data_IF_019809146374
#
_entry.id   IF_019809146374
#
_cell.length_a   1.000
_cell.length_b   1.000
_cell.length_c   1.000
_cell.angle_alpha   90.00
_cell.angle_beta   90.00
_cell.angle_gamma   90.00
#
_symmetry.space_group_name_H-M   'P 1'
#
loop_
_entity.id
_entity.type
_entity.pdbx_description
1 polymer ?
#
# COMPACT_ATOMS: atom_id res chain seq x y z
N UNK A 1 -3.48 2.04 -27.13
CA UNK A 1 -3.73 0.54 -26.64
C UNK A 1 -4.88 0.93 -25.15
N UNK A 2 -5.52 -0.09 -25.55
CA UNK A 2 -6.53 0.10 -24.13
C UNK A 2 -5.83 -0.49 -22.76
N UNK A 3 -5.40 0.47 -21.92
CA UNK A 3 -4.48 -0.86 -20.77
C UNK A 3 -6.00 -1.31 -19.87
N UNK A 4 -6.12 -2.69 -20.61
CA UNK A 4 -6.85 -3.45 -19.75
C UNK A 4 -6.61 -4.00 -18.82
N UNK A 5 -7.77 -3.49 -17.39
CA UNK A 5 -7.68 -3.83 -16.47
C UNK A 5 -7.17 -5.32 -15.86
N UNK A 6 -6.61 -6.10 -15.67
CA UNK A 6 -7.45 -7.37 -15.00
C UNK A 6 -7.43 -7.56 -13.63
N UNK A 7 -8.71 -8.13 -13.00
CA UNK A 7 -9.26 -8.38 -12.49
C UNK A 7 -9.25 -9.46 -11.31
N UNK A 8 -9.25 -9.36 -10.29
CA UNK A 8 -9.01 -11.07 -9.20
C UNK A 8 -10.02 -10.65 -8.68
N UNK A 9 -10.71 -11.58 -7.98
CA UNK A 9 -11.57 -11.68 -6.51
C UNK A 9 -11.38 -12.95 -5.64
N UNK A 10 -10.39 -13.66 -5.97
CA UNK A 10 -9.95 -15.00 -5.45
C UNK A 10 -8.49 -14.84 -5.62
N UNK A 11 -7.98 -15.62 -4.93
CA UNK A 11 -6.18 -15.56 -4.88
C UNK A 11 -5.66 -16.79 -5.91
N UNK A 12 -6.49 -17.77 -5.71
CA UNK A 12 -6.74 -19.11 -6.47
C UNK A 12 -5.94 -18.78 -8.09
N UNK A 13 -7.31 -18.11 -8.25
CA UNK A 13 -7.62 -17.72 -9.70
C UNK A 13 -6.47 -16.79 -10.01
N UNK A 14 -5.84 -15.57 -9.27
CA UNK A 14 -4.46 -14.68 -9.54
C UNK A 14 -3.67 -15.58 -9.80
N UNK A 15 -3.17 -16.49 -8.79
CA UNK A 15 -2.08 -17.60 -9.20
C UNK A 15 -1.83 -18.52 -9.99
N UNK A 16 -3.25 -18.84 -10.31
CA UNK A 16 -3.74 -19.80 -11.83
C UNK A 16 -3.13 -19.15 -13.33
N UNK A 17 -3.54 -17.74 -13.11
CA UNK A 17 -2.50 -16.92 -14.71
C UNK A 17 -1.29 -16.51 -14.83
N UNK A 18 -1.02 -16.24 -15.56
CA UNK A 18 0.09 -15.59 -16.26
C UNK A 18 0.77 -14.71 -15.46
N UNK A 19 0.97 -14.78 -14.74
CA UNK A 19 1.66 -13.39 -13.55
C UNK A 19 2.57 -12.40 -14.49
N UNK A 20 3.30 -13.16 -15.37
CA UNK A 20 4.35 -12.25 -15.80
C UNK A 20 4.19 -11.14 -16.85
N UNK A 21 2.89 -12.04 -17.34
CA UNK A 21 2.62 -10.78 -18.68
C UNK A 21 1.45 -9.82 -17.99
N UNK A 22 1.02 -9.70 -16.42
CA UNK A 22 0.27 -8.64 -15.78
C UNK A 22 0.47 -7.68 -15.94
N UNK A 23 0.17 -6.04 -16.58
CA UNK A 23 0.53 -5.22 -16.62
C UNK A 23 0.21 -3.92 -15.43
N UNK A 24 -1.33 -4.10 -15.99
CA UNK A 24 -2.59 -3.16 -15.27
C UNK A 24 -3.30 -4.83 -14.29
N UNK A 25 -3.05 -4.49 -12.96
CA UNK A 25 -3.94 -5.13 -12.34
C UNK A 25 -4.51 -4.84 -11.17
N UNK A 26 -6.07 -5.24 -10.81
CA UNK A 26 -6.73 -5.05 -9.42
C UNK A 26 -6.96 -6.58 -9.31
N UNK A 27 -6.31 -6.69 -7.47
CA UNK A 27 -7.05 -7.51 -6.71
C UNK A 27 -8.54 -7.17 -5.72
N UNK A 28 -9.00 -7.85 -5.52
CA UNK A 28 -10.47 -7.12 -4.52
C UNK A 28 -10.78 -8.53 -3.57
N UNK A 29 -10.09 -8.55 -2.26
CA UNK A 29 -10.25 -9.31 -1.46
C UNK A 29 -10.80 -8.84 -0.31
N UNK A 30 -11.22 -7.96 -0.18
CA UNK A 30 -11.78 -7.23 1.00
C UNK A 30 -13.13 -8.07 1.99
N UNK A 31 -12.91 -8.11 3.18
CA UNK A 31 -13.95 -8.94 3.78
C UNK A 31 -13.36 -10.83 3.75
N UNK A 32 -12.33 -11.21 3.46
CA UNK A 32 -12.11 -12.69 3.09
C UNK A 32 -11.33 -13.18 4.45
N UNK A 33 -11.05 -12.61 5.70
CA UNK A 33 -10.08 -13.18 6.78
C UNK A 33 -9.39 -13.97 6.09
N UNK A 34 -8.13 -13.24 5.17
CA UNK A 34 -6.89 -13.56 4.56
C UNK A 34 -5.75 -14.09 5.51
N UNK A 35 -5.92 -13.03 6.47
CA UNK A 35 -4.53 -12.72 7.57
C UNK A 35 -3.25 -13.11 7.13
N UNK A 36 -2.65 -13.33 7.52
CA UNK A 36 -1.27 -13.07 7.21
C UNK A 36 -0.96 -14.20 6.53
N UNK A 37 -1.07 -15.70 6.46
CA UNK A 37 -1.23 -16.67 5.26
C UNK A 37 -1.43 -16.36 3.71
N UNK A 38 -2.86 -15.79 3.87
CA UNK A 38 -3.24 -15.50 2.55
C UNK A 38 -2.54 -13.88 2.06
N UNK A 39 -1.95 -12.82 2.84
CA UNK A 39 -1.02 -12.25 2.62
C UNK A 39 -0.20 -12.32 1.99
N UNK A 40 0.95 -13.42 2.67
CA UNK A 40 1.92 -14.40 1.98
C UNK A 40 1.82 -15.10 0.54
N UNK A 41 0.34 -15.62 0.62
CA UNK A 41 0.21 -16.39 -0.76
C UNK A 41 0.29 -15.06 -1.70
N UNK A 42 -0.28 -14.22 -1.55
CA UNK A 42 -0.52 -12.78 -2.49
C UNK A 42 0.59 -12.51 -2.84
N UNK A 43 1.32 -12.15 -1.44
CA UNK A 43 2.42 -11.39 -1.86
C UNK A 43 3.62 -12.10 -2.87
N UNK A 44 3.61 -13.70 -2.81
CA UNK A 44 4.79 -14.28 -3.23
C UNK A 44 3.94 -14.59 -5.26
N UNK A 45 3.10 -14.17 -5.36
CA UNK A 45 1.89 -14.20 -6.63
C UNK A 45 2.53 -12.74 -6.85
N UNK A 46 2.31 -11.79 -6.48
CA UNK A 46 3.06 -10.42 -6.77
C UNK A 46 4.20 -10.21 -7.18
N UNK A 47 4.48 -10.89 -6.44
CA UNK A 47 6.81 -10.64 -6.97
C UNK A 47 6.78 -11.23 -7.82
N UNK A 48 5.93 -12.01 -8.66
CA UNK A 48 6.14 -12.73 -10.08
C UNK A 48 6.21 -11.83 -11.15
N UNK A 49 5.06 -10.85 -11.04
CA UNK A 49 4.28 -9.85 -11.61
C UNK A 49 5.29 -8.37 -11.84
N UNK A 50 6.25 -9.37 -12.86
CA UNK A 50 7.75 -8.47 -13.12
C UNK A 50 7.37 -7.25 -13.90
N UNK A 51 6.47 -7.20 -14.69
CA UNK A 51 5.78 -6.04 -15.97
C UNK A 51 4.96 -5.02 -15.10
N UNK A 52 4.19 -5.24 -14.41
CA UNK A 52 3.30 -4.29 -13.09
C UNK A 52 3.24 -2.87 -13.84
N UNK A 53 2.86 -2.06 -14.18
CA UNK A 53 3.26 -0.62 -14.55
C UNK A 53 1.74 0.10 -13.04
N UNK A 54 0.57 -0.63 -13.18
CA UNK A 54 -0.55 -0.12 -12.28
C UNK A 54 -0.56 -1.32 -11.67
N UNK A 55 -1.01 -1.57 -10.42
CA UNK A 55 -1.62 -1.86 -9.62
C UNK A 55 -2.89 -1.10 -8.05
N UNK A 56 -3.88 -2.55 -8.17
CA UNK A 56 -4.85 -1.98 -7.22
C UNK A 56 -5.01 -3.44 -6.13
N UNK A 57 -5.00 -3.10 -5.07
CA UNK A 57 -5.11 -4.01 -4.10
C UNK A 57 -6.25 -3.34 -3.04
N UNK A 58 -7.37 -4.17 -3.18
CA UNK A 58 -8.78 -3.61 -2.00
C UNK A 58 -8.35 -5.20 -0.59
N UNK A 59 -7.89 -5.06 0.40
CA UNK A 59 -7.63 -6.08 0.93
C UNK A 59 -8.43 -5.45 2.44
N UNK A 60 -9.54 -4.50 2.87
CA UNK A 60 -9.95 -4.26 3.70
C UNK A 60 -10.51 -5.14 4.27
N UNK A 61 -10.22 -4.99 5.67
CA UNK A 61 -10.93 -5.98 7.06
C UNK A 61 -10.40 -7.54 6.51
N UNK A 62 -8.95 -8.12 6.97
CA UNK A 62 -8.88 -9.25 6.13
C UNK A 62 -8.13 -9.83 7.50
N UNK A 63 -7.28 -9.20 8.56
CA UNK A 63 -7.17 -9.35 9.51
C UNK A 63 -5.34 -10.18 9.29
N UNK A 64 -4.71 -8.94 8.39
CA UNK A 64 -3.54 -8.62 7.91
C UNK A 64 -2.56 -8.04 9.28
N UNK A 65 -1.31 -8.84 10.20
CA UNK A 65 -0.98 -8.15 11.03
C UNK A 65 0.55 -7.80 10.03
N UNK A 66 1.47 -7.64 11.57
CA UNK A 66 2.67 -6.84 10.61
C UNK A 66 3.54 -8.29 10.37
N UNK A 67 3.46 -9.21 10.20
CA UNK A 67 4.26 -10.47 9.07
C UNK A 67 3.14 -10.78 7.54
N UNK A 68 2.17 -10.01 7.79
CA UNK A 68 1.43 -10.71 6.77
C UNK A 68 1.73 -9.07 5.13
N UNK A 69 1.79 -8.01 6.08
CA UNK A 69 2.00 -6.86 5.44
C UNK A 69 3.54 -7.02 5.09
N UNK A 70 4.52 -7.35 5.98
CA UNK A 70 5.82 -7.69 5.93
C UNK A 70 6.06 -8.19 4.56
N UNK A 71 5.48 -9.42 3.98
CA UNK A 71 5.93 -9.95 2.90
C UNK A 71 5.18 -9.23 2.17
N UNK A 72 3.92 -8.99 2.37
CA UNK A 72 3.40 -7.84 1.21
C UNK A 72 4.00 -6.55 0.35
N UNK A 73 4.54 -6.12 1.81
CA UNK A 73 5.74 -4.66 1.02
C UNK A 73 7.02 -5.14 0.46
N UNK A 74 7.61 -6.58 1.10
CA UNK A 74 8.63 -6.73 0.68
C UNK A 74 8.36 -7.50 -1.00
N UNK A 75 7.59 -7.78 -1.50
CA UNK A 75 7.33 -7.47 -2.97
C UNK A 75 6.74 -6.79 -3.36
N UNK A 76 6.18 -6.00 -3.00
CA UNK A 76 5.52 -4.53 -3.70
C UNK A 76 7.32 -3.78 -4.02
N UNK A 77 7.98 -3.83 -3.13
CA UNK A 77 9.48 -3.37 -2.92
C UNK A 77 10.51 -3.65 -4.93
N UNK A 78 9.55 -4.65 -5.23
CA UNK A 78 10.35 -5.68 -6.49
C UNK A 78 9.44 -5.11 -7.60
N UNK A 79 8.76 -4.19 -7.74
CA UNK A 79 8.26 -3.17 -8.43
C UNK A 79 9.10 -2.36 -9.32
N UNK A 80 9.94 -2.62 -9.87
CA UNK A 80 10.86 -1.73 -10.94
C UNK A 80 10.36 -1.01 -11.75
N UNK A 81 8.74 -0.96 -12.44
CA UNK A 81 7.66 -0.40 -13.74
C UNK A 81 7.05 -0.08 -12.75
N UNK A 82 6.32 0.07 -11.71
CA UNK A 82 5.09 0.49 -11.78
C UNK A 82 5.50 1.70 -11.19
N UNK A 83 4.14 2.46 -11.74
CA UNK A 83 3.95 3.84 -11.70
C UNK A 83 2.44 4.41 -10.94
N UNK A 84 1.37 3.78 -10.80
CA UNK A 84 0.40 3.81 -10.31
C UNK A 84 0.21 2.74 -9.03
N UNK A 85 -0.04 2.91 -7.67
CA UNK A 85 -0.19 1.66 -6.95
C UNK A 85 -1.46 2.62 -5.78
N UNK A 86 -2.62 1.95 -5.85
CA UNK A 86 -3.48 1.86 -4.76
C UNK A 86 -3.69 0.89 -3.89
N UNK A 87 -3.63 1.36 -2.83
CA UNK A 87 -3.57 -0.22 -2.16
C UNK A 87 -4.86 0.40 -0.56
N UNK A 88 -5.67 -0.41 -0.46
CA UNK A 88 -6.85 -0.36 0.99
C UNK A 88 -6.28 -1.21 1.32
N UNK A 89 -6.35 -0.88 2.47
CA UNK A 89 -5.49 -2.13 3.82
C UNK A 89 -6.21 -1.45 5.11
N UNK A 90 -7.33 -0.86 5.08
CA UNK A 90 -8.35 -0.44 6.18
C UNK A 90 -8.59 -1.49 6.82
N UNK A 91 -8.99 -1.49 8.36
CA UNK A 91 -9.30 -2.42 8.99
C UNK A 91 -8.41 -3.67 9.39
N UNK A 92 -7.51 -3.65 9.29
CA UNK A 92 -5.84 -4.60 9.31
C UNK A 92 -5.18 -4.17 10.72
N UNK A 93 -4.83 -4.88 11.37
CA UNK A 93 -3.98 -5.16 12.50
C UNK A 93 -2.49 -4.74 12.44
N UNK A 94 -2.40 -3.51 11.55
CA UNK A 94 -0.69 -2.77 10.90
C UNK A 94 0.08 -2.42 12.18
N UNK A 95 -0.63 -1.80 12.91
CA UNK A 95 0.39 -1.24 13.77
C UNK A 95 0.99 -0.02 13.41
N UNK A 96 1.69 0.23 13.95
CA UNK A 96 3.13 1.56 13.90
C UNK A 96 4.22 0.82 12.92
N UNK A 97 4.48 -0.50 13.11
CA UNK A 97 5.84 -1.55 12.67
C UNK A 97 4.70 -1.61 11.34
N UNK A 98 4.20 -2.61 10.88
CA UNK A 98 3.47 -2.34 9.78
C UNK A 98 3.59 -1.55 9.09
N UNK A 99 2.98 -0.20 9.32
CA UNK A 99 3.20 0.73 8.10
C UNK A 99 4.61 1.29 7.96
N UNK A 100 5.40 1.28 9.07
CA UNK A 100 6.79 1.73 8.49
C UNK A 100 7.86 1.01 7.76
N UNK A 101 7.35 -1.06 7.84
CA UNK A 101 7.36 -1.57 6.99
C UNK A 101 6.98 -0.95 5.21
N UNK A 102 5.77 -0.97 5.39
CA UNK A 102 5.37 -0.68 3.95
C UNK A 102 5.97 0.67 3.65
N UNK A 103 5.86 1.65 4.08
CA UNK A 103 6.70 2.93 3.89
C UNK A 103 7.82 3.05 3.13
N UNK A 104 8.74 2.09 3.96
CA UNK A 104 10.11 1.62 3.28
C UNK A 104 10.45 0.85 2.07
N UNK A 105 9.54 -0.15 1.91
CA UNK A 105 9.21 -0.52 0.82
C UNK A 105 8.42 0.43 -0.50
N UNK A 106 7.86 0.99 -0.17
CA UNK A 106 6.72 2.16 -1.20
C UNK A 106 8.13 2.84 -1.34
N UNK A 107 9.05 3.23 -0.65
CA UNK A 107 10.26 4.35 -1.17
C UNK A 107 11.39 3.65 -2.11
N UNK A 108 11.23 2.25 -2.44
CA UNK A 108 11.81 1.37 -3.03
C UNK A 108 11.33 1.80 -4.64
N UNK A 109 10.06 1.83 -5.05
CA UNK A 109 9.56 1.71 -6.03
C UNK A 109 9.93 2.94 -6.86
N UNK A 110 10.93 3.13 -7.69
CA UNK A 110 11.63 4.24 -7.95
C UNK A 110 11.10 5.15 -9.04
N UNK A 111 9.90 4.26 -9.72
CA UNK A 111 9.00 4.98 -10.96
C UNK A 111 7.61 5.19 -10.38
N UNK A 112 7.31 5.23 -9.02
CA UNK A 112 6.06 5.26 -8.47
C UNK A 112 5.62 7.20 -8.44
N UNK A 113 4.88 7.05 -9.32
CA UNK A 113 4.52 9.15 -9.29
C UNK A 113 3.12 8.94 -8.40
N UNK A 114 1.94 7.99 -8.84
CA UNK A 114 0.69 8.11 -8.29
C UNK A 114 0.55 7.01 -7.25
N UNK A 115 0.78 7.71 -5.58
CA UNK A 115 0.09 6.50 -4.71
C UNK A 115 -1.14 6.94 -3.51
N UNK A 116 -2.22 6.02 -4.00
CA UNK A 116 -3.02 6.05 -3.18
C UNK A 116 -3.52 5.32 -2.39
N UNK A 117 -3.26 5.46 -0.85
CA UNK A 117 -3.30 4.77 0.36
C UNK A 117 -4.04 4.93 1.38
N UNK A 118 -4.95 3.85 1.60
CA UNK A 118 -5.98 3.76 2.65
C UNK A 118 -5.39 2.97 3.82
N UNK A 119 -5.17 3.78 4.89
CA UNK A 119 -4.41 2.25 6.46
C UNK A 119 -5.49 3.68 7.33
N UNK A 120 -6.66 3.79 6.79
CA UNK A 120 -7.89 4.07 8.39
C UNK A 120 -8.07 2.50 8.86
N UNK A 121 -8.15 2.81 10.47
CA UNK A 121 -8.49 1.79 11.28
C UNK A 121 -7.19 0.42 10.99
N UNK A 122 -6.47 1.46 11.32
CA UNK A 122 -4.89 -0.08 11.47
C UNK A 122 -4.18 0.25 12.53
N UNK A 123 -4.23 0.58 13.58
CA UNK A 123 -4.15 1.07 15.30
C UNK A 123 -2.68 1.65 14.70
N UNK A 124 -2.36 2.79 14.34
CA UNK A 124 -1.33 3.66 13.86
C UNK A 124 -1.09 4.99 14.37
N UNK A 125 -0.59 5.16 15.65
CA UNK A 125 0.08 6.77 16.66
C UNK A 125 0.66 7.49 15.58
N UNK A 126 1.20 8.58 16.08
CA UNK A 126 1.82 9.19 15.66
C UNK A 126 3.10 8.89 15.64
N UNK A 127 3.90 7.87 15.59
CA UNK A 127 5.35 7.62 15.26
C UNK A 127 4.93 6.83 13.75
N UNK A 128 4.17 5.97 13.21
CA UNK A 128 4.04 5.11 12.67
C UNK A 128 3.93 6.52 11.18
N UNK A 129 2.94 7.06 11.78
CA UNK A 129 2.55 8.38 10.50
C UNK A 129 3.89 9.45 10.32
N UNK A 130 4.74 9.60 11.08
CA UNK A 130 5.74 10.20 11.64
C UNK A 130 6.66 9.15 10.00
N UNK A 131 6.48 8.31 10.49
CA UNK A 131 7.49 7.07 9.83
C UNK A 131 7.22 7.11 8.32
N UNK A 132 5.83 7.18 7.91
CA UNK A 132 5.36 7.19 6.49
C UNK A 132 5.79 8.33 5.88
N UNK A 133 5.82 9.33 6.33
CA UNK A 133 5.66 10.82 5.87
C UNK A 133 6.99 10.83 5.27
N UNK A 134 8.26 10.35 6.36
CA UNK A 134 9.35 10.41 6.01
C UNK A 134 10.51 9.67 5.25
N UNK A 135 9.50 8.56 4.91
CA UNK A 135 9.76 7.54 3.94
C UNK A 135 9.19 7.49 2.52
N UNK A 136 7.65 8.28 2.70
CA UNK A 136 7.53 8.83 1.24
C UNK A 136 7.76 10.25 0.35
N UNK A 137 8.60 10.94 1.15
CA UNK A 137 9.26 12.30 1.19
C UNK A 137 10.61 11.78 0.73
N UNK A 138 10.88 10.20 0.53
CA UNK A 138 12.23 10.14 -0.07
C UNK A 138 11.70 9.30 -1.54
N UNK A 139 10.75 8.86 -2.17
CA UNK A 139 10.44 8.60 -3.31
C UNK A 139 10.84 9.55 -4.08
N UNK A 140 11.69 9.41 -4.99
CA UNK A 140 12.16 10.30 -6.33
C UNK A 140 11.05 10.78 -7.36
N UNK A 141 10.05 10.13 -7.53
CA UNK A 141 9.43 10.23 -8.87
C UNK A 141 7.76 10.54 -7.99
N UNK A 142 7.55 10.27 -6.97
CA UNK A 142 6.01 10.59 -6.75
C UNK A 142 5.46 12.04 -6.82
N UNK A 143 4.19 12.23 -7.13
CA UNK A 143 4.18 13.57 -7.66
C UNK A 143 2.80 13.43 -6.95
N UNK A 144 2.11 12.37 -6.98
CA UNK A 144 0.22 12.35 -6.44
C UNK A 144 0.66 11.97 -5.67
N UNK A 145 -0.30 11.90 -4.30
CA UNK A 145 -0.03 11.61 -2.84
C UNK A 145 -1.53 11.58 -2.54
N UNK A 146 -2.25 10.65 -2.10
CA UNK A 146 -3.69 10.60 -1.32
C UNK A 146 -3.18 9.37 0.22
N UNK A 147 -2.91 10.04 0.95
CA UNK A 147 -3.60 9.06 2.18
C UNK A 147 -4.61 9.00 3.16
N UNK A 148 -4.98 8.20 3.82
CA UNK A 148 -6.29 8.15 4.87
C UNK A 148 -5.33 7.43 5.92
N UNK A 149 -5.64 8.06 6.73
CA UNK A 149 -5.40 7.58 8.11
C UNK A 149 -5.97 7.78 9.34
N UNK A 150 -6.51 8.94 9.55
CA UNK A 150 -7.87 8.84 10.47
C UNK A 150 -9.20 8.69 10.01
N UNK A 151 -10.51 8.63 11.04
CA UNK A 151 -11.84 8.89 10.84
C UNK A 151 -12.97 9.49 9.98
N UNK A 152 -11.44 10.68 10.29
CA UNK A 152 -12.11 12.23 9.57
C UNK A 152 -11.91 12.52 8.02
N UNK A 153 -13.04 12.98 7.58
CA UNK A 153 -13.05 13.37 6.27
C UNK A 153 -11.98 14.78 5.89
N UNK A 154 -11.16 14.85 7.02
CA UNK A 154 -10.43 16.30 6.34
C UNK A 154 -8.89 15.62 5.84
N UNK A 155 -8.03 14.07 5.72
CA UNK A 155 -7.04 14.02 5.46
C UNK A 155 -6.30 13.80 4.48
N UNK A 156 -6.91 14.59 3.17
CA UNK A 156 -6.41 14.20 1.95
C UNK A 156 -5.33 15.33 1.87
N UNK A 157 -3.87 14.99 1.77
CA UNK A 157 -2.62 15.45 1.73
C UNK A 157 -2.57 15.00 0.53
N UNK A 158 -2.70 16.38 0.01
CA UNK A 158 -2.97 16.19 -1.88
C UNK A 158 -1.42 17.31 -2.32
N UNK A 159 -0.19 15.81 -2.76
CA UNK A 159 0.63 16.20 -3.32
C UNK A 159 1.90 16.59 -2.33
N UNK A 160 3.01 16.25 -2.88
CA UNK A 160 4.47 16.63 -2.04
C UNK A 160 5.04 18.00 -1.37
N UNK A 161 4.11 18.54 -1.71
CA UNK A 161 4.12 20.12 -1.11
C UNK A 161 3.83 20.52 0.41
N UNK A 162 3.25 19.35 1.11
CA UNK A 162 2.07 19.99 1.81
C UNK A 162 2.88 19.17 3.55
N UNK A 163 3.67 18.53 3.14
CA UNK A 163 4.15 17.49 4.44
C UNK A 163 4.97 18.60 5.39
N UNK A 164 4.98 19.84 5.32
CA UNK A 164 5.09 20.78 6.26
C UNK A 164 4.46 20.64 7.61
N UNK A 165 4.90 19.96 8.79
CA UNK A 165 4.74 19.86 9.81
C UNK A 165 3.46 20.12 10.31
N UNK A 166 2.62 19.47 11.01
CA UNK A 166 1.56 19.30 12.04
C UNK A 166 2.00 18.62 13.13
N UNK A 167 3.48 19.17 13.01
CA UNK A 167 4.07 19.08 14.58
C UNK A 167 4.01 20.19 15.43
N UNK A 168 2.92 20.49 16.30
CA UNK A 168 2.12 21.31 16.75
C UNK A 168 0.88 21.24 17.50
N UNK A 169 0.95 19.42 18.34
CA UNK A 169 -0.43 20.28 19.46
C UNK A 169 0.17 19.71 20.73
N UNK A 170 1.13 20.94 21.68
CA UNK A 170 0.83 21.19 23.26
C UNK A 170 1.74 19.41 23.77
N UNK A 171 2.90 20.52 24.21
CA UNK A 171 3.72 20.21 25.54
C UNK A 171 3.19 22.03 26.45
N UNK A 172 2.81 22.30 27.13
CA UNK A 172 3.00 23.28 28.36
C UNK A 172 1.21 23.30 28.14
N UNK A 173 0.34 23.92 29.19
CA UNK A 173 0.76 23.97 30.93
C UNK A 173 0.32 22.63 31.98
#
# INVERSE_FOLDING_TARGET
MQNNIIVYYDIQDFLSSELSSLTNLQISLNNYLIGDEGAQKLGLGLAQCTNLSSLTLYLERNLIGVQGVSILSSSLAKFSNISFLSLDLRYNPLQNEGVSILASSLAQCSKLSTLTLDLRQNSIGDSGASNLSYSLNQCPNLSTLTIYFRNSEENCLKSKGQFKKQQNYHHTE
#
